data_IF_507510958269
#
_entry.id   IF_507510958269
#
_cell.length_a   1.000
_cell.length_b   1.000
_cell.length_c   1.000
_cell.angle_alpha   90.00
_cell.angle_beta   90.00
_cell.angle_gamma   90.00
#
_symmetry.space_group_name_H-M   'P 1'
#
loop_
_entity.id
_entity.type
_entity.pdbx_description
1 polymer ?
#
# COMPACT_ATOMS: atom_id res chain seq x y z
N UNK A 1 -15.12 -29.04 27.33
CA UNK A 1 -14.36 -27.69 27.18
C UNK A 1 -12.90 -28.22 27.94
N UNK A 2 -11.85 -27.84 26.91
CA UNK A 2 -10.75 -27.90 27.48
C UNK A 2 -9.75 -27.13 27.58
N UNK A 3 -9.18 -26.11 28.21
CA UNK A 3 -8.58 -25.35 28.99
C UNK A 3 -7.31 -25.38 28.90
N UNK A 4 -6.57 -24.61 27.75
CA UNK A 4 -4.85 -24.97 27.82
C UNK A 4 -4.89 -22.60 27.93
N UNK A 5 -4.48 -22.45 28.99
CA UNK A 5 -4.25 -21.04 29.15
C UNK A 5 -5.01 -19.93 28.40
N UNK A 6 -6.04 -19.84 28.96
CA UNK A 6 -6.91 -18.47 28.30
C UNK A 6 -8.04 -18.60 26.83
N UNK A 7 -7.02 -19.69 26.14
CA UNK A 7 -7.78 -20.55 24.63
C UNK A 7 -9.23 -21.54 24.46
N UNK A 8 -10.42 -21.07 24.70
CA UNK A 8 -11.23 -21.90 24.96
C UNK A 8 -11.56 -22.91 23.14
N UNK A 9 -10.86 -23.86 22.72
CA UNK A 9 -11.31 -24.83 22.10
C UNK A 9 -12.41 -25.53 21.76
N UNK A 10 -13.29 -25.11 21.13
CA UNK A 10 -14.70 -25.56 21.14
C UNK A 10 -14.76 -26.57 19.52
N UNK A 11 -14.86 -27.55 19.41
CA UNK A 11 -15.41 -28.20 18.17
C UNK A 11 -16.32 -28.11 17.75
N UNK A 12 -16.71 -27.65 15.96
CA UNK A 12 -17.87 -27.29 15.61
C UNK A 12 -19.38 -27.70 16.34
N UNK A 13 -19.81 -29.05 15.95
CA UNK A 13 -20.67 -29.11 16.66
C UNK A 13 -21.28 -28.69 17.94
N UNK A 14 -20.62 -28.38 18.96
CA UNK A 14 -20.84 -27.85 20.02
C UNK A 14 -21.07 -25.44 19.37
N UNK A 15 -20.54 -25.85 18.60
CA UNK A 15 -20.39 -24.37 18.14
C UNK A 15 -22.10 -24.12 17.25
N UNK A 16 -22.21 -25.12 16.61
CA UNK A 16 -23.69 -25.60 16.45
C UNK A 16 -24.75 -25.97 17.25
N UNK A 17 -24.61 -25.94 18.33
CA UNK A 17 -25.53 -26.25 19.35
C UNK A 17 -25.73 -27.16 20.22
N UNK A 18 -24.80 -28.29 20.05
CA UNK A 18 -25.45 -29.85 19.94
C UNK A 18 -24.14 -29.95 21.56
N UNK A 19 -24.86 -31.02 22.51
CA UNK A 19 -24.26 -30.88 23.78
C UNK A 19 -23.55 -32.38 23.44
N UNK A 20 -23.66 -32.84 22.41
CA UNK A 20 -22.00 -33.90 22.48
C UNK A 20 -21.47 -33.26 21.32
N UNK A 21 -20.28 -34.18 21.05
CA UNK A 21 -19.19 -33.87 19.60
C UNK A 21 -20.04 -34.93 19.23
N UNK A 22 -20.23 -34.72 17.82
CA UNK A 22 -20.72 -35.79 16.74
C UNK A 22 -20.21 -36.59 15.60
N UNK A 23 -18.85 -35.13 15.40
CA UNK A 23 -17.55 -35.98 14.41
C UNK A 23 -16.52 -36.59 14.78
N UNK A 24 -16.90 -37.08 16.19
CA UNK A 24 -15.49 -37.96 16.77
C UNK A 24 -14.23 -36.78 17.30
N UNK A 25 -14.00 -35.88 16.94
CA UNK A 25 -12.85 -35.46 17.24
C UNK A 25 -13.19 -35.08 18.56
N UNK A 26 -13.54 -34.94 19.02
CA UNK A 26 -13.66 -34.97 20.80
C UNK A 26 -14.53 -35.83 21.40
N UNK A 27 -13.83 -36.95 22.23
CA UNK A 27 -14.55 -37.93 23.05
C UNK A 27 -14.03 -37.40 24.94
N UNK A 28 -14.97 -37.74 25.40
CA UNK A 28 -14.96 -37.03 26.90
C UNK A 28 -14.53 -35.89 26.82
N UNK A 29 -14.43 -34.60 25.84
CA UNK A 29 -13.64 -33.97 26.51
C UNK A 29 -12.17 -34.04 26.03
N UNK A 30 -11.64 -34.68 25.84
CA UNK A 30 -10.17 -34.90 25.24
C UNK A 30 -10.06 -34.77 23.48
N UNK A 31 -9.54 -34.39 22.98
CA UNK A 31 -9.48 -34.57 21.37
C UNK A 31 -8.64 -35.65 20.99
N UNK A 32 -9.34 -36.61 20.22
CA UNK A 32 -8.68 -37.37 19.54
C UNK A 32 -7.81 -37.48 18.46
N UNK A 33 -6.58 -38.54 18.94
CA UNK A 33 -5.61 -38.36 17.89
C UNK A 33 -5.63 -38.38 16.84
N UNK A 34 -5.12 -37.74 16.19
CA UNK A 34 -5.14 -37.77 14.18
C UNK A 34 -6.63 -36.49 14.03
N UNK A 35 -7.36 -36.09 14.86
CA UNK A 35 -8.21 -35.53 14.51
C UNK A 35 -8.09 -34.13 14.48
N UNK A 36 -8.69 -33.17 13.28
CA UNK A 36 -8.52 -31.75 13.49
C UNK A 36 -9.37 -31.27 14.10
N UNK A 37 -9.07 -29.92 14.53
CA UNK A 37 -9.69 -28.84 15.20
C UNK A 37 -9.33 -27.30 14.48
N UNK A 38 -10.67 -26.64 14.04
CA UNK A 38 -10.73 -25.02 13.82
C UNK A 38 -10.86 -24.62 15.14
N UNK A 39 -9.29 -24.02 15.14
CA UNK A 39 -9.70 -23.04 16.04
C UNK A 39 -9.70 -21.15 15.53
N UNK A 40 -10.77 -20.50 15.53
CA UNK A 40 -10.54 -19.05 15.16
C UNK A 40 -10.15 -18.14 15.80
N UNK A 41 -8.30 -17.60 15.49
CA UNK A 41 -7.54 -17.29 16.08
C UNK A 41 -8.10 -15.38 15.29
N UNK A 42 -8.63 -14.83 16.71
CA UNK A 42 -8.91 -13.34 16.45
C UNK A 42 -7.91 -12.64 16.29
N UNK A 43 -7.00 -12.55 15.56
CA UNK A 43 -6.00 -11.62 15.20
C UNK A 43 -6.22 -10.40 15.16
N UNK A 44 -6.28 -9.82 16.82
CA UNK A 44 -6.11 -8.30 16.86
C UNK A 44 -4.98 -7.24 16.38
N UNK A 45 -5.56 -6.68 15.73
CA UNK A 45 -4.48 -6.04 14.92
C UNK A 45 -4.30 -4.88 15.95
N UNK A 46 -2.69 -4.69 16.33
CA UNK A 46 -2.50 -4.12 17.46
C UNK A 46 -2.27 -2.79 16.74
N UNK A 47 -2.17 -2.45 15.61
CA UNK A 47 -1.90 -0.86 15.01
C UNK A 47 -3.14 0.04 15.97
N UNK A 48 -2.53 0.72 17.32
CA UNK A 48 -3.25 1.53 17.55
C UNK A 48 -3.84 2.41 16.80
N UNK A 49 -5.42 2.82 16.43
CA UNK A 49 -5.65 3.85 15.23
C UNK A 49 -4.71 5.30 15.62
N UNK A 50 -3.81 5.34 14.76
CA UNK A 50 -3.11 7.10 14.98
C UNK A 50 -4.21 7.93 15.09
N UNK A 51 -4.56 8.63 16.36
CA UNK A 51 -5.46 9.74 16.43
C UNK A 51 -4.90 10.60 15.10
N UNK A 52 -5.57 10.76 13.75
CA UNK A 52 -5.43 11.53 12.74
C UNK A 52 -5.52 13.25 13.61
N UNK A 53 -4.23 13.65 13.94
CA UNK A 53 -4.55 15.29 14.23
C UNK A 53 -4.85 15.61 12.64
N UNK A 54 -5.89 16.55 13.03
CA UNK A 54 -6.23 17.73 12.04
C UNK A 54 -4.90 18.30 11.79
N UNK A 55 -4.79 19.38 10.80
CA UNK A 55 -3.69 19.85 10.60
C UNK A 55 -3.68 21.19 11.17
N UNK A 56 -4.58 21.88 11.30
CA UNK A 56 -5.22 22.50 12.57
C UNK A 56 -4.49 22.62 13.69
N UNK A 57 -4.50 21.54 14.17
CA UNK A 57 -3.86 21.14 15.51
C UNK A 57 -2.47 21.00 15.46
N UNK A 58 -1.50 20.96 14.52
CA UNK A 58 -0.42 20.88 14.38
C UNK A 58 0.26 22.54 14.57
N UNK A 59 1.87 21.69 14.63
CA UNK A 59 2.50 22.73 15.09
C UNK A 59 3.78 22.52 14.24
N UNK A 60 3.76 24.03 13.85
CA UNK A 60 4.89 24.46 12.39
C UNK A 60 5.75 23.45 12.38
N UNK A 61 6.66 22.99 13.50
CA UNK A 61 7.63 21.79 13.85
C UNK A 61 7.65 20.55 13.37
N UNK A 62 5.56 19.88 13.54
CA UNK A 62 5.11 18.73 13.32
C UNK A 62 5.15 18.86 11.74
N UNK A 63 4.33 19.70 11.42
CA UNK A 63 4.59 20.47 9.85
C UNK A 63 5.81 19.94 9.00
N UNK A 64 6.66 21.03 9.15
CA UNK A 64 8.00 20.58 9.07
C UNK A 64 8.13 19.15 8.80
N UNK A 65 8.18 18.53 10.37
CA UNK A 65 8.76 17.18 10.58
C UNK A 65 7.98 16.00 9.21
N UNK A 66 6.73 16.17 8.72
CA UNK A 66 5.85 15.47 8.50
C UNK A 66 6.20 15.61 6.66
N UNK A 67 6.47 17.37 6.63
CA UNK A 67 7.26 17.41 5.53
C UNK A 67 8.46 16.50 4.51
N UNK A 68 9.41 16.93 5.70
CA UNK A 68 10.27 16.31 5.63
C UNK A 68 10.17 14.28 5.49
N UNK A 69 9.59 14.26 6.10
CA UNK A 69 9.08 12.37 6.14
C UNK A 69 8.33 12.13 4.50
N UNK A 70 7.51 13.31 4.00
CA UNK A 70 7.43 12.49 2.70
C UNK A 70 8.37 12.31 1.19
N UNK A 71 9.68 13.00 1.67
CA UNK A 71 10.92 12.49 0.99
C UNK A 71 11.35 11.34 0.99
N UNK A 72 11.34 10.63 0.00
CA UNK A 72 10.73 8.83 -0.10
C UNK A 72 10.18 7.65 -0.09
N UNK A 73 8.70 8.53 0.48
CA UNK A 73 7.39 8.20 0.43
C UNK A 73 7.15 7.50 -0.83
N UNK A 74 6.38 6.86 -1.33
CA UNK A 74 5.60 6.71 -2.45
C UNK A 74 4.63 7.80 -2.03
N UNK A 75 3.67 8.27 -3.38
CA UNK A 75 3.07 9.24 -3.72
C UNK A 75 2.02 8.92 -3.34
N UNK A 76 1.15 7.96 -3.36
CA UNK A 76 0.30 7.10 -2.88
C UNK A 76 0.14 7.39 -1.11
N UNK A 77 1.49 7.03 -0.49
CA UNK A 77 1.48 6.88 0.88
C UNK A 77 1.30 7.98 1.34
N UNK A 78 2.27 9.20 0.64
CA UNK A 78 2.66 10.43 1.06
C UNK A 78 0.79 11.30 0.64
N UNK A 79 0.11 11.10 0.08
CA UNK A 79 -1.25 11.91 -0.43
C UNK A 79 -2.16 11.42 0.53
N UNK A 80 -1.82 10.16 1.39
CA UNK A 80 -2.50 10.00 2.75
C UNK A 80 -2.15 10.71 3.95
N UNK A 81 -1.48 11.67 4.08
CA UNK A 81 -1.20 12.19 5.31
C UNK A 81 -2.08 13.16 5.45
N UNK A 82 -1.93 13.96 6.60
CA UNK A 82 -2.88 14.91 7.10
C UNK A 82 -2.21 16.06 6.75
N UNK A 83 -1.29 16.63 6.19
CA UNK A 83 -1.01 17.42 5.50
C UNK A 83 -1.54 17.74 4.36
N UNK A 84 -1.96 16.53 3.41
CA UNK A 84 -2.66 17.38 2.11
C UNK A 84 -4.21 17.51 2.43
N UNK A 85 -4.84 17.09 3.62
CA UNK A 85 -6.21 17.08 4.02
C UNK A 85 -6.99 18.25 3.51
N UNK A 86 -6.59 19.85 3.28
CA UNK A 86 -6.85 21.07 2.67
C UNK A 86 -7.11 20.98 1.51
N UNK A 87 -6.38 20.08 0.93
CA UNK A 87 -6.06 19.84 -0.50
C UNK A 87 -6.66 18.52 -0.89
N UNK A 88 -7.49 17.87 -0.37
CA UNK A 88 -7.99 16.47 -0.48
C UNK A 88 -9.63 16.99 -1.53
N UNK A 89 -9.57 16.19 -2.29
CA UNK A 89 -10.77 16.81 -3.64
C UNK A 89 -10.95 17.60 -4.09
N UNK A 90 -9.65 18.39 -4.19
CA UNK A 90 -9.01 19.33 -5.55
C UNK A 90 -8.10 18.85 -6.65
N UNK A 91 -8.18 19.19 -7.39
CA UNK A 91 -7.23 18.78 -8.39
C UNK A 91 -6.30 19.84 -9.28
N UNK A 92 -4.79 19.26 -9.22
CA UNK A 92 -4.26 20.38 -9.93
C UNK A 92 -3.25 19.80 -10.96
N UNK A 93 -2.87 20.59 -12.13
CA UNK A 93 -2.20 20.20 -13.43
C UNK A 93 -2.90 18.80 -13.93
N UNK A 94 -4.52 18.07 -14.00
CA UNK A 94 -4.73 17.25 -14.34
C UNK A 94 -5.20 16.07 -13.09
N UNK A 95 -4.36 15.96 -12.10
CA UNK A 95 -4.56 14.72 -11.49
C UNK A 95 -4.54 15.18 -9.86
N UNK A 96 -4.71 14.73 -8.69
CA UNK A 96 -5.30 15.16 -7.17
C UNK A 96 -4.55 15.73 -7.09
N UNK A 97 -4.88 16.86 -6.19
CA UNK A 97 -3.88 17.89 -5.99
C UNK A 97 -3.28 17.13 -4.60
N UNK A 98 -3.41 16.53 -3.47
CA UNK A 98 -2.59 15.36 -2.61
C UNK A 98 -1.58 14.98 -3.04
N UNK A 99 -1.90 14.22 -4.47
CA UNK A 99 -0.70 13.39 -4.94
C UNK A 99 0.29 14.47 -6.04
N UNK A 100 -0.25 15.51 -6.67
CA UNK A 100 0.58 16.46 -7.06
C UNK A 100 1.22 17.18 -5.84
N UNK A 101 0.93 17.81 -4.70
CA UNK A 101 2.10 18.48 -3.29
C UNK A 101 2.71 17.65 -3.07
N UNK A 102 2.16 16.08 -3.14
CA UNK A 102 3.36 15.19 -2.23
C UNK A 102 4.39 14.56 -3.27
N UNK A 103 4.46 14.94 -4.68
CA UNK A 103 5.36 14.92 -5.88
C UNK A 103 6.25 16.19 -5.90
N UNK A 104 5.71 16.90 -5.61
CA UNK A 104 6.52 18.51 -4.96
C UNK A 104 7.60 18.56 -3.76
N UNK A 105 7.03 17.86 -2.55
CA UNK A 105 7.77 17.71 -1.22
C UNK A 105 8.78 16.08 -1.27
N UNK A 106 8.79 15.35 -2.98
CA UNK A 106 9.80 14.40 -3.37
C UNK A 106 9.10 13.34 -2.86
N UNK A 107 7.67 12.89 -2.82
CA UNK A 107 7.53 11.70 -3.04
C UNK A 107 7.80 10.78 -4.22
N UNK A 108 8.34 9.66 -4.65
CA UNK A 108 8.16 8.89 -5.52
C UNK A 108 7.12 8.27 -6.17
N UNK A 109 6.50 8.52 -7.18
CA UNK A 109 5.47 8.19 -8.30
C UNK A 109 5.73 6.38 -7.90
N UNK A 110 5.29 5.64 -7.19
CA UNK A 110 5.13 4.25 -7.42
C UNK A 110 5.59 3.48 -8.66
N UNK A 111 6.82 3.01 -8.67
CA UNK A 111 7.47 2.80 -9.37
C UNK A 111 6.69 0.99 -10.17
N UNK A 112 5.72 1.56 -11.25
CA UNK A 112 5.01 0.40 -12.23
C UNK A 112 5.99 -0.29 -12.39
N UNK A 113 6.12 -1.86 -11.51
CA UNK A 113 6.84 -2.62 -11.79
C UNK A 113 6.23 -2.61 -13.60
N UNK A 114 7.61 -2.93 -14.08
CA UNK A 114 7.91 -2.54 -15.64
C UNK A 114 6.71 -3.52 -16.13
N UNK A 115 6.05 -3.13 -17.14
CA UNK A 115 5.36 -3.61 -18.02
C UNK A 115 5.78 -3.31 -18.85
N UNK A 116 6.15 -4.68 -19.86
CA UNK A 116 6.47 -5.07 -20.93
C UNK A 116 6.22 -3.94 -21.60
N UNK A 117 5.25 -3.37 -21.81
CA UNK A 117 4.12 -1.98 -23.00
C UNK A 117 5.02 -1.28 -22.62
N UNK A 118 5.58 -0.53 -21.13
CA UNK A 118 6.07 0.58 -20.91
C UNK A 118 8.07 0.40 -21.23
N UNK A 119 8.60 -0.72 -21.13
CA UNK A 119 9.92 -1.15 -21.50
C UNK A 119 10.20 -0.80 -23.09
N UNK A 120 9.24 -1.72 -23.28
CA UNK A 120 8.80 -1.21 -25.31
C UNK A 120 9.09 0.31 -25.99
N UNK A 121 7.61 1.29 -25.29
CA UNK A 121 7.62 2.47 -25.54
C UNK A 121 9.06 3.11 -24.93
N UNK A 122 9.74 2.88 -24.02
CA UNK A 122 11.25 3.64 -23.67
C UNK A 122 12.18 3.33 -24.50
N UNK A 123 12.01 2.04 -25.23
CA UNK A 123 13.03 1.64 -26.52
C UNK A 123 12.75 2.72 -27.67
N UNK A 124 11.41 2.45 -28.06
CA UNK A 124 11.36 3.07 -29.31
C UNK A 124 11.38 4.84 -28.98
N UNK A 125 11.44 5.28 -28.01
CA UNK A 125 11.58 6.89 -27.38
C UNK A 125 13.24 7.15 -27.59
N UNK A 126 13.90 6.39 -27.18
CA UNK A 126 14.98 6.63 -27.25
C UNK A 126 15.86 6.21 -28.63
N UNK A 127 15.25 5.39 -29.16
CA UNK A 127 15.31 4.95 -30.73
C UNK A 127 15.72 6.55 -31.72
N UNK A 128 13.62 7.20 -31.75
CA UNK A 128 13.74 8.54 -32.02
C UNK A 128 14.24 9.52 -31.79
N UNK A 129 15.06 9.21 -30.62
CA UNK A 129 15.92 10.50 -30.34
C UNK A 129 17.03 10.14 -30.66
N UNK A 130 18.02 9.21 -30.97
CA UNK A 130 18.94 8.87 -31.52
C UNK A 130 18.65 8.80 -33.09
N UNK A 131 17.81 8.23 -33.62
CA UNK A 131 17.49 9.25 -35.10
C UNK A 131 17.43 10.35 -35.52
N UNK A 132 16.79 11.18 -34.05
CA UNK A 132 16.63 12.27 -34.51
C UNK A 132 18.02 13.21 -34.26
N UNK A 133 18.66 12.84 -33.31
CA UNK A 133 20.85 13.27 -32.97
C UNK A 133 21.51 12.68 -34.71
N UNK A 134 21.19 12.04 -35.16
CA UNK A 134 21.77 11.21 -36.22
C UNK A 134 21.44 12.16 -37.68
N UNK A 135 19.92 12.51 -37.17
CA UNK A 135 19.61 12.84 -38.80
C UNK A 135 20.40 14.70 -38.80
N UNK A 136 20.38 15.40 -37.25
CA UNK A 136 21.07 16.24 -37.14
C UNK A 136 22.31 16.56 -37.31
N UNK A 137 23.09 15.57 -37.01
CA UNK A 137 24.76 15.23 -37.24
C UNK A 137 25.17 14.96 -38.77
N UNK A 138 24.04 14.28 -39.17
CA UNK A 138 24.21 13.77 -40.98
C UNK A 138 24.04 14.95 -42.23
N UNK A 139 23.70 15.92 -41.24
CA UNK A 139 23.37 17.53 -42.48
C UNK A 139 24.93 18.19 -42.25
N UNK A 140 25.90 17.57 -43.33
CA UNK A 140 27.04 18.41 -43.92
C UNK A 140 26.48 19.46 -44.28
N UNK A 141 26.70 20.85 -44.03
CA UNK A 141 26.74 21.94 -44.89
C UNK A 141 25.53 22.25 -45.93
N UNK A 142 24.29 21.91 -45.99
CA UNK A 142 23.45 22.84 -46.95
C UNK A 142 23.49 24.33 -46.65
N UNK A 143 24.09 24.99 -46.22
CA UNK A 143 24.13 26.95 -46.81
C UNK A 143 25.15 27.08 -46.98
N UNK A 144 25.98 26.97 -48.27
CA UNK A 144 26.50 27.66 -49.29
C UNK A 144 25.96 28.27 -50.09
N UNK A 145 25.37 29.65 -50.15
CA UNK A 145 24.79 30.53 -51.29
C UNK A 145 24.98 31.59 -50.47
#
# INVERSE_FOLDING_TARGET
MLTADGMKMMCNCYASGLRKCSCGAVKDGVLVNGASLHIPVLMKDSATPQTRKELTMMTDAEIKSMRDSVRGMSVTQAAALPIFDNVRGLRACGMPAPEYYAMLYGATPASQAPNREAAQSRSYRDQMIEDMRNAYLEKPGSEAA
#
